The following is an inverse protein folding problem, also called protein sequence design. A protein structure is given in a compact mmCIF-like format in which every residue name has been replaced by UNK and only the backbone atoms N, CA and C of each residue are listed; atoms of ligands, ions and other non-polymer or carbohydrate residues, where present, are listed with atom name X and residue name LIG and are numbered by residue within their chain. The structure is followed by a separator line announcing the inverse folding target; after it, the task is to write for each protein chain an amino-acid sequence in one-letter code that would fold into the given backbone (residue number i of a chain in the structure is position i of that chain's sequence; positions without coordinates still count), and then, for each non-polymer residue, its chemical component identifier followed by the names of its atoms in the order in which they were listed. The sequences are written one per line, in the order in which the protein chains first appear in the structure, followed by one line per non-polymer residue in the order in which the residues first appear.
data_IF_426736077866
#
_entry.id   IF_426736077866
#
_cell.length_a   1.000
_cell.length_b   1.000
_cell.length_c   1.000
_cell.angle_alpha   90.00
_cell.angle_beta   90.00
_cell.angle_gamma   90.00
#
_symmetry.space_group_name_H-M   'P 1'
#
loop_
_entity.id
_entity.type
_entity.pdbx_description
1 polymer ?
#
# COMPACT_ATOMS: atom_id res chain seq x y z
N UNK A 1 -31.48 12.01 5.74
CA UNK A 1 -30.89 11.54 5.26
C UNK A 1 -29.22 11.85 4.90
N UNK A 2 -29.08 13.40 5.46
CA UNK A 2 -27.44 13.84 5.37
C UNK A 2 -26.67 13.05 6.38
N UNK A 3 -26.66 12.71 7.39
CA UNK A 3 -26.18 11.85 8.75
C UNK A 3 -25.48 10.61 7.78
N UNK A 4 -26.50 9.48 7.02
CA UNK A 4 -26.33 8.43 6.51
C UNK A 4 -24.84 8.81 5.57
N UNK A 5 -25.29 9.64 4.72
CA UNK A 5 -24.18 9.69 3.63
C UNK A 5 -22.96 10.59 3.76
N UNK A 6 -22.90 11.32 4.83
CA UNK A 6 -21.99 11.57 5.66
C UNK A 6 -20.91 11.08 6.11
N UNK A 7 -21.62 9.60 6.89
CA UNK A 7 -21.11 8.17 7.71
C UNK A 7 -20.71 7.81 6.47
N UNK A 8 -20.90 7.56 5.35
CA UNK A 8 -20.68 6.85 4.35
C UNK A 8 -19.30 7.41 3.91
N UNK A 9 -19.92 8.42 3.18
CA UNK A 9 -18.25 9.39 3.36
C UNK A 9 -17.17 9.06 4.27
N UNK A 10 -17.35 9.22 4.94
CA UNK A 10 -16.21 9.19 6.41
C UNK A 10 -15.77 7.62 6.28
N UNK A 11 -16.69 6.80 6.44
CA UNK A 11 -16.19 5.25 6.46
C UNK A 11 -15.36 4.87 4.88
N UNK A 12 -15.83 5.75 3.74
CA UNK A 12 -15.20 5.04 2.43
C UNK A 12 -13.82 5.80 2.50
N UNK A 13 -13.82 7.25 2.99
CA UNK A 13 -12.39 8.06 2.86
C UNK A 13 -11.63 7.33 4.01
N UNK A 14 -11.64 6.52 4.84
CA UNK A 14 -10.54 5.76 5.64
C UNK A 14 -10.63 4.42 5.08
N UNK A 15 -11.21 3.63 4.56
CA UNK A 15 -11.31 2.13 4.11
C UNK A 15 -10.45 2.59 3.08
N UNK A 16 -10.38 3.29 2.25
CA UNK A 16 -9.72 3.76 0.83
C UNK A 16 -8.16 3.08 1.05
N UNK A 17 -7.01 3.61 2.09
CA UNK A 17 -6.05 3.20 2.12
C UNK A 17 -5.83 1.61 2.90
N UNK A 18 -7.01 1.29 3.58
CA UNK A 18 -6.78 0.00 3.92
C UNK A 18 -6.88 -1.05 2.92
N UNK A 19 -7.85 -0.51 1.66
CA UNK A 19 -8.37 -1.63 0.61
C UNK A 19 -7.13 -1.61 -0.04
N UNK A 20 -6.27 -0.38 -0.43
CA UNK A 20 -4.80 -0.20 -1.51
C UNK A 20 -4.34 -1.20 -1.10
N UNK A 21 -3.61 -1.19 0.12
CA UNK A 21 -3.30 -2.19 1.09
C UNK A 21 -3.21 -3.61 1.11
N UNK A 22 -4.61 -3.48 1.21
CA UNK A 22 -5.22 -5.09 1.47
C UNK A 22 -4.84 -6.06 -0.01
N UNK A 23 -4.90 -5.21 -0.96
CA UNK A 23 -5.36 -5.53 -2.44
C UNK A 23 -3.51 -5.81 -2.86
N UNK A 24 -2.69 -5.02 -2.33
CA UNK A 24 -1.02 -5.36 -2.34
C UNK A 24 -0.80 -6.99 -1.77
N UNK A 25 -1.29 -6.65 -0.22
CA UNK A 25 -1.23 -8.18 0.39
C UNK A 25 -1.84 -9.19 -0.25
N UNK A 26 -2.51 -9.13 -1.15
CA UNK A 26 -3.67 -9.97 -1.55
C UNK A 26 -2.96 -10.82 -2.80
N UNK A 27 -1.98 -9.86 -3.37
CA UNK A 27 -0.93 -10.29 -4.41
C UNK A 27 0.51 -11.01 -4.05
N UNK A 28 0.93 -10.53 -2.99
CA UNK A 28 1.60 -10.83 -2.54
C UNK A 28 1.55 -12.28 -1.88
N UNK A 29 0.22 -12.79 -1.31
CA UNK A 29 0.25 -13.94 -0.77
C UNK A 29 0.25 -14.63 -1.32
N UNK A 30 -0.98 -14.38 -2.59
CA UNK A 30 -0.99 -15.48 -3.66
C UNK A 30 0.31 -15.77 -4.30
N UNK A 31 1.61 -14.85 -4.29
CA UNK A 31 2.67 -15.34 -4.77
C UNK A 31 3.84 -16.20 -3.94
N UNK A 32 2.90 -16.55 -2.54
CA UNK A 32 3.91 -17.42 -1.58
C UNK A 32 4.49 -16.76 -0.44
N UNK A 33 4.28 -14.70 -0.62
CA UNK A 33 5.04 -14.42 0.50
C UNK A 33 4.11 -13.64 1.32
N UNK A 34 4.54 -13.81 2.73
CA UNK A 34 3.56 -13.23 3.63
C UNK A 34 4.62 -12.15 4.29
N UNK A 35 3.75 -11.06 3.99
CA UNK A 35 4.07 -9.78 4.29
C UNK A 35 3.75 -9.01 5.24
N UNK A 36 4.43 -8.96 7.07
CA UNK A 36 3.79 -8.81 7.71
C UNK A 36 4.07 -7.05 7.68
N UNK A 37 5.04 -7.10 7.22
CA UNK A 37 5.61 -5.35 7.30
C UNK A 37 4.67 -4.53 6.97
N UNK A 38 3.88 -4.68 6.26
CA UNK A 38 2.55 -3.89 5.27
C UNK A 38 2.09 -2.36 6.21
N UNK A 39 2.17 -2.66 7.33
CA UNK A 39 1.80 -1.51 8.60
C UNK A 39 3.12 -0.14 8.45
N UNK A 40 4.14 -0.77 8.57
CA UNK A 40 5.46 -0.30 8.41
C UNK A 40 5.67 0.69 6.77
N UNK A 41 5.22 -0.12 5.72
CA UNK A 41 4.93 0.30 4.81
C UNK A 41 4.30 1.87 4.25
N UNK A 42 2.58 1.38 4.73
CA UNK A 42 1.63 1.80 5.05
C UNK A 42 2.37 3.33 5.49
N UNK A 43 2.90 3.44 6.56
CA UNK A 43 3.24 4.86 7.89
C UNK A 43 4.21 5.85 7.28
N UNK A 44 5.19 4.75 6.76
CA UNK A 44 6.44 5.93 5.77
C UNK A 44 5.76 6.20 4.68
N UNK A 45 4.60 5.47 3.91
CA UNK A 45 4.16 6.35 2.84
C UNK A 45 3.25 7.75 3.07
N UNK A 46 2.74 7.36 4.19
CA UNK A 46 2.27 8.53 4.83
C UNK A 46 3.00 9.84 5.22
N UNK A 47 3.64 9.45 5.89
CA UNK A 47 4.60 10.85 6.26
C UNK A 47 5.68 11.01 4.61
N UNK A 48 5.62 10.57 3.82
CA UNK A 48 6.34 10.87 2.56
C UNK A 48 5.34 11.22 1.81
N UNK A 49 4.15 11.01 1.68
CA UNK A 49 3.32 11.65 0.91
C UNK A 49 2.87 12.90 1.38
N UNK A 50 2.75 12.86 2.84
CA UNK A 50 2.06 14.17 3.52
C UNK A 50 3.20 15.29 3.44
N UNK A 51 4.82 14.77 3.25
CA UNK A 51 5.63 15.66 3.15
C UNK A 51 5.96 16.11 1.93
N UNK A 52 5.82 15.31 0.75
CA UNK A 52 6.16 15.47 -0.88
C UNK A 52 4.54 16.65 -0.84
N UNK A 53 2.95 16.63 -0.99
CA UNK A 53 2.22 17.24 -0.63
C UNK A 53 2.51 18.70 -0.23
N UNK A 54 3.06 19.00 1.29
CA UNK A 54 3.03 20.16 1.82
C UNK A 54 4.38 21.25 1.34
N UNK A 55 5.58 20.31 0.80
CA UNK A 55 6.42 20.80 0.85
C UNK A 55 6.54 21.35 -0.57
N UNK A 56 5.65 21.04 -1.82
CA UNK A 56 5.23 21.46 -3.33
C UNK A 56 4.25 21.75 -3.20
N UNK A 57 3.29 22.23 -2.23
CA UNK A 57 1.97 22.19 -2.47
C UNK A 57 0.79 21.83 -3.11
N UNK A 58 1.17 20.20 -3.94
CA UNK A 58 0.83 19.50 -4.78
C UNK A 58 0.22 18.13 -4.58
N UNK A 59 -1.12 18.10 -4.00
CA UNK A 59 -1.74 16.69 -3.72
C UNK A 59 -1.04 15.31 -4.33
N UNK A 60 -0.83 15.41 -5.35
CA UNK A 60 -0.61 14.54 -6.77
C UNK A 60 0.93 14.25 -6.23
N UNK A 61 1.95 14.93 -5.94
CA UNK A 61 2.98 15.03 -5.47
C UNK A 61 3.66 14.07 -4.58
N UNK A 62 2.54 14.78 -3.66
CA UNK A 62 2.41 13.88 -2.48
C UNK A 62 1.91 12.33 -2.70
N UNK A 63 0.76 11.91 -3.18
CA UNK A 63 0.60 10.26 -4.05
C UNK A 63 2.07 10.09 -4.23
N UNK A 64 2.45 10.50 -5.45
CA UNK A 64 3.56 10.08 -6.10
C UNK A 64 4.68 9.74 -4.95
N UNK A 65 5.03 10.53 -3.95
CA UNK A 65 5.84 10.39 -3.06
C UNK A 65 5.63 9.33 -1.97
N UNK A 66 4.35 8.93 -1.86
CA UNK A 66 3.83 7.74 -1.02
C UNK A 66 4.36 6.82 -1.76
N UNK A 67 3.92 6.50 -2.71
CA UNK A 67 3.76 5.25 -3.67
C UNK A 67 5.39 5.42 -3.80
N UNK A 68 6.29 6.22 -4.37
CA UNK A 68 7.74 5.43 -3.88
C UNK A 68 8.34 4.83 -2.91
N UNK A 69 7.89 6.09 -1.76
CA UNK A 69 8.33 5.09 -0.06
C UNK A 69 7.51 3.64 0.25
N UNK A 70 6.60 3.29 -0.18
CA UNK A 70 5.73 2.22 -0.27
C UNK A 70 6.79 1.00 -0.70
N UNK A 71 7.21 1.50 -2.43
CA UNK A 71 7.83 0.59 -3.40
C UNK A 71 9.21 0.50 -2.82
N UNK A 72 9.49 1.33 -2.57
CA UNK A 72 11.44 1.27 -1.57
C UNK A 72 10.92 0.43 -0.12
N UNK A 73 9.91 0.47 0.67
CA UNK A 73 10.06 -0.21 1.42
C UNK A 73 9.66 -1.65 1.15
N UNK A 74 8.77 -2.22 0.55
CA UNK A 74 8.69 -3.62 -0.02
C UNK A 74 9.76 -4.09 -1.01
N UNK A 75 10.50 -3.01 -1.31
CA UNK A 75 11.66 -4.01 -2.50
C UNK A 75 13.02 -4.14 -1.22
N UNK A 76 12.72 -3.36 -0.36
CA UNK A 76 14.32 -3.73 1.13
C UNK A 76 13.27 -4.26 1.71
N UNK A 77 12.29 -5.10 2.10
CA UNK A 77 11.54 -6.41 2.19
C UNK A 77 11.86 -7.71 1.29
N UNK A 78 11.84 -7.34 0.55
CA UNK A 78 11.31 -8.49 -1.36
C UNK A 78 12.94 -8.73 -1.38
N UNK A 79 14.22 -7.78 -0.38
CA UNK A 79 15.39 -8.20 -0.59
C UNK A 79 15.88 -8.48 0.37
N UNK A 80 15.60 -8.48 1.58
CA UNK A 80 16.05 -9.27 2.42
C UNK A 80 15.38 -10.32 2.70
N UNK A 81 13.83 -10.64 2.53
CA UNK A 81 13.20 -12.14 2.61
C UNK A 81 13.57 -12.52 1.42
N UNK A 82 13.71 -12.43 0.32
CA UNK A 82 13.76 -13.64 -0.97
C UNK A 82 15.69 -13.76 -1.06
N UNK A 83 16.16 -12.37 -1.35
CA UNK A 83 17.81 -12.57 -1.54
C UNK A 83 18.75 -12.87 -0.67
N UNK A 84 18.09 -12.38 1.11
CA UNK A 84 19.17 -13.00 2.03
C UNK A 84 18.42 -13.89 2.83
N UNK A 85 17.29 -14.93 2.25
CA UNK A 85 16.64 -15.79 2.84
C UNK A 85 16.09 -15.65 4.23
N UNK A 86 16.26 -14.95 4.48
CA UNK A 86 15.65 -14.06 5.99
C UNK A 86 13.97 -14.84 6.33
N UNK A 87 14.07 -14.93 7.88
CA UNK A 87 12.93 -15.26 8.31
C UNK A 87 11.55 -14.23 7.98
N UNK A 88 10.84 -14.30 6.57
CA UNK A 88 9.85 -13.49 6.08
C UNK A 88 8.91 -13.11 7.03
N UNK A 89 8.17 -13.72 8.51
CA UNK A 89 7.76 -12.95 9.85
C UNK A 89 8.53 -11.85 10.45
N UNK A 90 9.99 -12.68 10.73
CA UNK A 90 10.47 -11.44 12.01
C UNK A 90 11.13 -10.30 10.89
N UNK A 91 11.25 -10.04 9.99
CA UNK A 91 11.51 -9.32 8.69
C UNK A 91 10.37 -8.72 8.78
N UNK A 92 9.11 -9.26 8.81
CA UNK A 92 8.07 -7.65 8.28
C UNK A 92 7.86 -7.37 9.37
N UNK A 93 7.87 -7.99 10.77
CA UNK A 93 7.74 -7.44 12.10
C UNK A 93 8.90 -6.22 12.23
N UNK A 94 10.19 -6.46 11.70
CA UNK A 94 11.02 -5.98 12.04
C UNK A 94 11.39 -4.51 11.46
N UNK A 95 10.50 -4.75 9.59
CA UNK A 95 10.62 -3.67 8.49
C UNK A 95 9.17 -2.89 9.45
N UNK A 96 7.98 -3.09 10.03
CA UNK A 96 6.71 -2.36 11.09
C UNK A 96 7.35 -1.62 11.56
N UNK A 97 8.45 -2.06 12.78
CA UNK A 97 8.73 -1.43 13.64
C UNK A 97 9.89 -0.31 13.40
N UNK A 98 10.62 -0.81 12.24
CA UNK A 98 11.16 0.41 12.00
C UNK A 98 10.67 1.95 11.25
N UNK A 99 9.41 1.07 10.26
CA UNK A 99 8.64 2.19 9.61
C UNK A 99 8.16 3.04 10.20
N UNK A 100 7.05 2.32 11.84
CA UNK A 100 6.64 3.05 12.99
C UNK A 100 7.49 4.04 13.35
N UNK A 101 8.97 3.56 13.79
CA UNK A 101 10.21 4.18 14.78
C UNK A 101 10.39 5.39 13.29
N UNK A 102 10.69 5.74 12.15
CA UNK A 102 11.14 5.97 11.50
C UNK A 102 10.27 7.25 10.80
N UNK A 103 9.23 6.98 10.35
CA UNK A 103 8.16 7.83 10.10
C UNK A 103 7.85 9.35 11.43
N UNK A 104 8.15 8.24 12.25
CA UNK A 104 7.44 9.53 13.59
C UNK A 104 8.95 10.73 13.80
N UNK A 105 9.95 9.80 13.52
CA UNK A 105 11.06 11.14 13.26
C UNK A 105 11.33 11.91 11.68
N UNK A 106 10.73 11.24 10.92
CA UNK A 106 10.68 12.48 9.66
C UNK A 106 9.39 13.30 9.78
N UNK A 107 8.14 12.66 10.59
CA UNK A 107 7.23 13.35 10.78
C UNK A 107 6.98 14.11 11.72
N UNK A 108 7.65 14.48 12.74
CA UNK A 108 7.85 15.37 13.71
C UNK A 108 7.98 17.00 13.23
N UNK A 109 8.66 17.29 12.28
CA UNK A 109 8.83 18.71 11.48
C UNK A 109 7.17 18.87 10.84
N UNK A 110 6.47 18.12 10.56
CA UNK A 110 5.15 17.79 9.89
C UNK A 110 4.03 18.21 10.58
N UNK A 111 4.36 17.75 12.01
CA UNK A 111 3.06 17.68 13.02
C UNK A 111 2.65 19.32 13.17
N UNK A 112 1.21 19.64 13.54
CA UNK A 112 0.21 20.68 13.33
C UNK A 112 0.59 21.21 12.23
N UNK A 113 0.69 20.92 11.31
CA UNK A 113 1.26 21.71 10.11
C UNK A 113 -0.79 21.33 8.75
N UNK A 114 -0.79 22.23 8.25
CA UNK A 114 -1.67 22.18 7.57
C UNK A 114 -2.14 21.41 6.07
N UNK A 115 -2.43 19.91 6.18
CA UNK A 115 -2.35 19.24 5.15
C UNK A 115 -2.58 19.77 3.43
N UNK A 116 -2.50 19.52 2.57
CA UNK A 116 -2.61 19.88 1.06
C UNK A 116 -3.64 18.87 0.95
N UNK A 117 -5.19 19.27 0.72
CA UNK A 117 -6.18 18.55 0.25
C UNK A 117 -6.20 17.83 -1.41
N UNK A 118 -6.53 16.45 -1.53
CA UNK A 118 -6.91 16.45 -3.13
C UNK A 118 -8.20 17.36 -3.47
N UNK A 119 -8.36 17.78 -4.75
CA UNK A 119 -8.94 18.20 -5.14
C UNK A 119 -10.17 16.99 -5.63
N UNK A 120 -11.19 17.33 -4.66
CA UNK A 120 -12.46 16.28 -4.89
C UNK A 120 -13.02 16.15 -6.26
N UNK A 121 -13.48 14.84 -7.02
CA UNK A 121 -13.89 14.54 -8.34
C UNK A 121 -15.59 15.04 -8.12
N UNK A 122 -16.67 15.44 -8.53
CA UNK A 122 -17.52 15.75 -8.16
C UNK A 122 -18.70 14.98 -6.68
N UNK A 123 -17.45 15.60 -5.70
CA UNK A 123 -17.73 16.21 -4.22
C UNK A 123 -16.87 14.60 -3.81
N UNK A 124 -16.50 13.99 -4.29
CA UNK A 124 -15.75 12.94 -3.72
C UNK A 124 -13.94 12.26 -4.41
N UNK A 125 -13.17 11.90 -2.82
CA UNK A 125 -11.98 11.66 -3.61
C UNK A 125 -11.72 10.72 -4.50
N UNK A 126 -10.64 11.65 -5.19
CA UNK A 126 -10.41 10.37 -6.45
C UNK A 126 -10.11 9.07 -6.00
N UNK A 127 -9.38 9.02 -4.87
CA UNK A 127 -8.64 7.64 -4.81
C UNK A 127 -10.07 6.80 -4.42
N UNK A 128 -10.75 6.97 -4.17
CA UNK A 128 -12.49 6.31 -3.80
C UNK A 128 -12.46 5.14 -4.66
N UNK A 129 -13.27 6.28 -6.46
CA UNK A 129 -13.49 5.24 -7.28
C UNK A 129 -11.87 4.33 -7.92
N UNK A 130 -11.05 5.09 -7.64
CA UNK A 130 -9.62 4.33 -8.26
C UNK A 130 -9.44 2.89 -7.87
N UNK A 131 -9.16 3.30 -6.19
CA UNK A 131 -9.48 1.71 -5.51
C UNK A 131 -10.44 1.00 -5.82
N UNK A 132 -11.49 0.83 -6.16
CA UNK A 132 -12.70 0.11 -6.42
C UNK A 132 -12.17 -0.32 -8.45
N UNK A 133 -11.66 0.73 -8.83
CA UNK A 133 -11.09 0.07 -10.60
C UNK A 133 -9.84 -0.79 -10.39
N UNK A 134 -9.44 -0.06 -8.93
CA UNK A 134 -8.12 -1.48 -8.68
C UNK A 134 -8.06 -2.47 -8.49
N UNK A 135 -9.40 -2.51 -7.87
CA UNK A 135 -9.98 -4.23 -6.71
C UNK A 135 -10.46 -4.63 -7.99
N UNK A 136 -11.25 -4.29 -8.91
CA UNK A 136 -11.55 -5.22 -10.01
C UNK A 136 -10.86 -5.66 -10.99
N UNK A 137 -9.98 -5.02 -11.46
CA UNK A 137 -8.41 -5.22 -12.03
C UNK A 137 -7.45 -6.12 -12.00
N UNK A 138 -7.30 -5.66 -10.34
CA UNK A 138 -6.10 -6.88 -9.78
C UNK A 138 -7.16 -8.38 -9.55
N UNK A 139 -8.15 -8.06 -9.33
CA UNK A 139 -9.10 -9.38 -9.34
C UNK A 139 -9.19 -10.06 -10.75
N UNK A 140 -9.48 -9.45 -11.51
CA UNK A 140 -9.47 -9.39 -13.32
C UNK A 140 -8.08 -10.62 -13.51
N UNK A 141 -7.09 -9.83 -13.24
CA UNK A 141 -5.88 -9.85 -13.43
C UNK A 141 -5.61 -11.38 -12.83
N UNK A 142 -5.49 -11.87 -11.37
CA UNK A 142 -5.30 -12.49 -10.45
C UNK A 142 -5.89 -13.80 -11.25
N UNK A 143 -7.14 -13.36 -11.20
CA UNK A 143 -8.12 -15.04 -11.97
C UNK A 143 -8.54 -15.49 -13.40
N UNK A 144 -8.29 -14.07 -14.06
CA UNK A 144 -8.66 -14.53 -15.35
C UNK A 144 -7.54 -14.14 -16.77
N UNK A 145 -5.86 -13.96 -16.10
CA UNK A 145 -5.27 -13.39 -16.78
C UNK A 145 -4.12 -14.78 -16.38
N UNK A 146 -2.80 -15.36 -17.65
CA UNK A 146 -1.75 -16.34 -17.31
C UNK A 146 -1.04 -15.68 -16.49
N UNK A 147 -1.01 -14.05 -15.98
CA UNK A 147 -0.11 -13.92 -15.15
C UNK A 147 -0.44 -14.23 -14.20
N UNK A 148 -1.55 -14.33 -13.66
CA UNK A 148 -2.06 -14.55 -12.81
C UNK A 148 -2.07 -15.62 -11.93
N UNK A 149 -2.36 -16.73 -13.22
CA UNK A 149 -2.04 -17.91 -13.04
C UNK A 149 -1.06 -18.62 -12.66
N UNK A 150 0.12 -17.76 -13.32
CA UNK A 150 1.57 -18.28 -13.11
C UNK A 150 2.05 -17.65 -11.46
N UNK A 151 1.33 -16.83 -11.11
CA UNK A 151 1.93 -15.83 -9.79
C UNK A 151 1.03 -17.13 -8.37
N UNK A 152 -0.15 -17.39 -8.93
CA UNK A 152 -1.34 -18.73 -7.72
C UNK A 152 -0.36 -19.92 -7.79
N UNK A 153 0.17 -20.08 -8.97
CA UNK A 153 0.51 -21.36 -9.22
C UNK A 153 2.02 -21.86 -8.35
N UNK A 154 3.20 -20.60 -8.62
CA UNK A 154 3.80 -20.50 -8.14
C UNK A 154 3.97 -20.42 -5.98
N UNK A 155 2.94 -19.52 -5.66
CA UNK A 155 2.81 -19.21 -4.31
C UNK A 155 1.79 -20.90 -3.67
N UNK A 156 1.40 -21.45 -4.61
CA UNK A 156 0.74 -23.12 -4.19
C UNK A 156 1.45 -24.24 -4.03
N UNK A 157 2.91 -24.07 -5.00
CA UNK A 157 3.96 -25.14 -4.76
C UNK A 157 4.79 -25.05 -5.53
N UNK A 158 6.36 -24.73 -4.46
CA UNK A 158 7.35 -24.88 -5.21
C UNK A 158 7.96 -25.63 -6.30
N UNK A 159 7.29 -26.86 -6.69
CA UNK A 159 7.73 -27.66 -7.92
C UNK A 159 6.93 -27.17 -9.06
N UNK A 160 5.78 -26.49 -8.86
CA UNK A 160 5.18 -26.02 -9.90
C UNK A 160 6.43 -24.69 -10.44
N UNK A 161 6.53 -23.57 -9.80
CA UNK A 161 7.81 -22.65 -10.34
C UNK A 161 8.98 -23.08 -10.36
N UNK A 162 9.28 -24.44 -10.77
CA UNK A 162 10.58 -25.20 -11.72
C UNK A 162 10.04 -25.83 -12.86
N UNK A 163 9.07 -25.97 -13.13
CA UNK A 163 8.06 -26.40 -14.44
C UNK A 163 7.83 -25.30 -15.50
N UNK A 164 7.82 -24.01 -14.78
CA UNK A 164 7.81 -23.05 -15.57
C UNK A 164 8.89 -22.34 -16.58
#
# INVERSE_FOLDING_TARGET
MDLLLTLLTIIMTAATPLLLAALGEAVTERSGVLNLGVEGMMVMGAVAGFGGAFLTGNPWIGILTAIAAGVFMSLLFGFLSLTLLTNQVATGLALTLLGLGFSALLGEAFVGQPGVKLPTLAGVDPLIPFSLILTAAVGYVLFRTRIGLIIRAVGNSHAAAHAL
#
